data_IF_029209105313
#
_entry.id   IF_029209105313
#
_cell.length_a   1.000
_cell.length_b   1.000
_cell.length_c   1.000
_cell.angle_alpha   90.00
_cell.angle_beta   90.00
_cell.angle_gamma   90.00
#
_symmetry.space_group_name_H-M   'P 1'
#
loop_
_entity.id
_entity.type
_entity.pdbx_description
1 polymer ?
#
# COMPACT_ATOMS: atom_id res chain seq x y z
N UNK A 1 0.61 -7.46 3.98
CA UNK A 1 0.30 -6.61 4.36
C UNK A 1 -1.26 -6.43 3.92
N UNK A 2 -2.24 -5.98 5.12
CA UNK A 2 -3.58 -5.89 5.08
C UNK A 2 -3.80 -4.61 4.40
N UNK A 3 -4.69 -4.61 3.27
CA UNK A 3 -4.91 -3.37 2.53
C UNK A 3 -6.18 -4.00 1.69
N UNK A 4 -7.21 -3.03 2.07
CA UNK A 4 -8.16 -2.99 1.83
C UNK A 4 -8.56 -2.59 0.27
N UNK A 5 -7.41 -1.79 -0.27
CA UNK A 5 -7.49 -1.86 -1.67
C UNK A 5 -7.45 -2.78 -2.44
N UNK A 6 -6.74 -4.15 -2.46
CA UNK A 6 -6.51 -5.34 -2.69
C UNK A 6 -7.86 -6.27 -3.17
N UNK A 7 -8.51 -5.45 -2.49
CA UNK A 7 -9.96 -6.30 -3.11
C UNK A 7 -10.79 -4.99 -3.92
N UNK A 8 -10.46 -4.03 -4.35
CA UNK A 8 -11.41 -3.03 -4.93
C UNK A 8 -10.57 -2.94 -5.99
N UNK A 9 -9.46 -3.64 -6.05
CA UNK A 9 -8.44 -3.31 -7.09
C UNK A 9 -8.65 -3.53 -8.86
N UNK A 10 -9.93 -3.77 -9.24
CA UNK A 10 -10.45 -4.36 -10.62
C UNK A 10 -9.97 -4.18 -11.55
N UNK A 11 -9.36 -2.84 -11.73
CA UNK A 11 -8.29 -2.72 -12.86
C UNK A 11 -6.91 -3.21 -12.49
N UNK A 12 -6.27 -2.19 -11.92
CA UNK A 12 -4.89 -2.81 -11.32
C UNK A 12 -4.60 -4.26 -10.99
N UNK A 13 -5.15 -5.27 -10.13
CA UNK A 13 -5.12 -6.85 -9.59
C UNK A 13 -5.54 -7.73 -11.26
N UNK A 14 -5.81 -6.84 -12.26
CA UNK A 14 -5.61 -7.80 -13.27
C UNK A 14 -4.38 -7.19 -13.99
N UNK A 15 -4.08 -6.32 -14.28
CA UNK A 15 -2.79 -5.75 -14.46
C UNK A 15 -1.47 -6.02 -14.07
N UNK A 16 -1.49 -5.85 -12.40
CA UNK A 16 -0.36 -6.73 -11.73
C UNK A 16 -0.18 -8.58 -11.56
N UNK A 17 -1.41 -8.78 -11.78
CA UNK A 17 -1.57 -10.25 -12.17
C UNK A 17 -0.86 -11.39 -13.09
N UNK A 18 -1.10 -10.20 -14.41
CA UNK A 18 -1.36 -10.51 -15.55
C UNK A 18 0.14 -11.18 -16.55
N UNK A 19 1.09 -11.17 -15.58
CA UNK A 19 2.21 -11.01 -16.15
C UNK A 19 2.83 -9.65 -17.00
N UNK A 20 1.94 -8.32 -16.83
CA UNK A 20 1.81 -7.19 -17.21
C UNK A 20 2.97 -6.45 -16.55
N UNK A 21 3.81 -6.17 -16.53
CA UNK A 21 4.81 -5.31 -15.76
C UNK A 21 4.32 -4.42 -15.41
N UNK A 22 4.10 -3.88 -14.09
CA UNK A 22 4.20 -2.09 -13.78
C UNK A 22 2.85 -1.70 -13.76
N UNK A 23 1.84 -1.76 -13.89
CA UNK A 23 0.98 -1.19 -13.80
C UNK A 23 0.74 -0.01 -13.21
N UNK A 24 -0.14 0.12 -12.32
CA UNK A 24 -0.04 0.92 -11.31
C UNK A 24 0.62 0.81 -9.71
N UNK A 25 1.70 -0.30 -9.87
CA UNK A 25 2.15 -0.88 -8.70
C UNK A 25 2.92 0.22 -8.37
N UNK A 26 2.83 0.94 -6.54
CA UNK A 26 3.61 1.64 -6.61
C UNK A 26 3.29 3.02 -6.70
N UNK A 27 1.76 2.96 -7.31
CA UNK A 27 1.22 4.11 -7.40
C UNK A 27 0.10 4.59 -6.36
N UNK A 28 0.01 5.79 -5.22
CA UNK A 28 -0.78 5.67 -4.95
C UNK A 28 -1.20 4.67 -3.33
N UNK A 29 -0.60 4.11 -3.08
CA UNK A 29 -0.48 2.83 -1.93
C UNK A 29 1.18 2.24 -2.32
N UNK A 30 1.53 1.96 -0.74
CA UNK A 30 2.43 0.76 -0.62
C UNK A 30 2.55 -0.74 -1.51
N UNK A 31 3.87 -0.71 -1.98
CA UNK A 31 3.67 -2.09 -2.57
C UNK A 31 3.61 -2.77 -1.52
N UNK A 32 2.62 -3.92 -1.76
CA UNK A 32 2.69 -5.10 -0.50
C UNK A 32 3.97 -6.16 -1.23
N UNK A 33 4.65 -6.33 -0.60
CA UNK A 33 5.59 -7.44 -0.50
C UNK A 33 5.26 -8.64 0.41
N UNK A 34 4.81 -9.99 0.02
CA UNK A 34 4.71 -10.97 0.55
C UNK A 34 5.85 -11.59 1.94
N UNK A 35 5.21 -11.62 3.11
CA UNK A 35 5.95 -12.10 4.32
C UNK A 35 5.20 -13.05 5.21
N UNK A 36 5.85 -13.56 5.89
CA UNK A 36 5.24 -14.51 6.82
C UNK A 36 4.29 -13.41 8.05
N UNK A 37 2.97 -14.29 8.13
CA UNK A 37 2.28 -13.70 9.02
C UNK A 37 0.95 -14.12 9.62
N UNK A 38 1.11 -13.79 10.89
CA UNK A 38 -0.45 -14.52 11.72
C UNK A 38 -1.42 -13.81 11.56
N UNK A 39 -2.57 -13.31 11.35
CA UNK A 39 -3.71 -12.03 10.78
C UNK A 39 -5.13 -12.64 11.11
N UNK A 40 -5.31 -11.90 12.24
CA UNK A 40 -6.79 -12.26 12.46
C UNK A 40 -7.93 -11.60 12.21
N UNK A 41 -8.99 -11.99 11.48
CA UNK A 41 -9.83 -10.84 10.53
C UNK A 41 -11.18 -11.10 11.68
N UNK A 42 -11.82 -10.43 11.61
CA UNK A 42 -13.20 -10.55 11.97
C UNK A 42 -14.24 -11.10 11.55
N UNK A 43 -15.57 -11.88 11.52
CA UNK A 43 -16.63 -11.86 10.50
C UNK A 43 -16.90 -10.37 10.54
N UNK A 44 -17.69 -10.10 9.34
CA UNK A 44 -18.35 -9.16 9.30
C UNK A 44 -19.44 -9.15 9.92
N UNK A 45 -19.56 -7.81 10.78
CA UNK A 45 -20.53 -7.05 11.05
C UNK A 45 -21.02 -5.86 10.72
N UNK A 46 -22.52 -5.86 9.98
CA UNK A 46 -22.78 -4.95 9.71
C UNK A 46 -22.63 -3.82 8.61
N UNK A 47 -21.75 -4.63 7.86
CA UNK A 47 -20.97 -4.06 6.88
C UNK A 47 -19.26 -4.17 7.20
N UNK A 48 -19.00 -3.65 8.79
CA UNK A 48 -17.87 -3.82 9.22
C UNK A 48 -17.02 -5.11 9.06
N UNK A 49 -15.92 -4.72 8.89
CA UNK A 49 -14.62 -5.74 9.14
C UNK A 49 -13.32 -5.08 9.91
N UNK A 50 -12.67 -5.87 10.79
CA UNK A 50 -11.83 -5.31 11.50
C UNK A 50 -10.53 -6.82 11.31
N UNK A 51 -9.23 -6.43 10.87
CA UNK A 51 -8.28 -7.35 10.65
C UNK A 51 -6.83 -7.28 11.15
N UNK A 52 -6.78 -7.66 11.77
CA UNK A 52 -4.86 -7.37 13.03
C UNK A 52 -3.84 -7.89 12.58
N UNK A 53 -2.78 -7.73 11.92
CA UNK A 53 -1.58 -9.20 11.68
C UNK A 53 -0.43 -8.77 12.64
N UNK A 54 0.04 -10.02 13.17
CA UNK A 54 1.34 -9.49 13.05
C UNK A 54 2.44 -10.64 12.15
N UNK A 55 3.57 -9.66 11.75
CA UNK A 55 4.04 -9.88 10.72
C UNK A 55 5.77 -10.32 10.99
N UNK A 56 6.33 -10.67 10.37
CA UNK A 56 7.70 -11.65 9.83
C UNK A 56 8.04 -9.88 10.07
N UNK A 57 9.04 -8.78 10.79
CA UNK A 57 9.43 -7.80 10.17
C UNK A 57 10.26 -7.99 8.94
N UNK A 58 10.54 -6.95 8.36
CA UNK A 58 11.47 -6.42 7.08
C UNK A 58 12.62 -7.16 7.47
N UNK A 59 13.31 -8.06 6.97
CA UNK A 59 14.97 -7.72 7.04
C UNK A 59 15.54 -6.63 6.37
N UNK A 60 16.46 -5.78 6.41
CA UNK A 60 16.88 -4.61 5.46
C UNK A 60 18.13 -5.50 5.58
N UNK A 61 18.20 -6.34 4.31
CA UNK A 61 19.33 -7.10 4.08
C UNK A 61 20.43 -6.27 4.15
N UNK A 62 21.36 -6.64 4.56
CA UNK A 62 22.76 -6.26 4.82
C UNK A 62 23.20 -6.20 3.04
N UNK A 63 23.10 -5.07 2.26
CA UNK A 63 24.27 -5.01 1.47
C UNK A 63 25.64 -4.80 2.70
N UNK A 64 26.76 -6.16 3.00
CA UNK A 64 28.13 -6.23 3.56
C UNK A 64 28.45 -5.05 3.23
N UNK A 65 28.79 -4.00 2.71
CA UNK A 65 29.18 -3.14 2.21
C UNK A 65 29.72 -1.33 2.79
N UNK A 66 28.86 -1.62 4.02
CA UNK A 66 28.44 -0.33 4.75
C UNK A 66 27.98 -0.95 6.38
N UNK A 67 28.60 -0.18 7.49
CA UNK A 67 28.46 -0.38 8.58
C UNK A 67 27.00 0.72 9.27
N UNK A 68 26.51 0.82 8.02
CA UNK A 68 25.37 1.38 8.45
C UNK A 68 24.23 0.87 8.34
N UNK A 69 24.43 -0.30 7.67
CA UNK A 69 23.37 -1.20 6.98
C UNK A 69 22.79 -1.93 7.79
N UNK A 70 23.03 -2.27 8.74
CA UNK A 70 23.12 -3.43 9.68
C UNK A 70 22.02 -2.98 10.86
N UNK A 71 20.72 -3.33 10.25
CA UNK A 71 19.55 -2.84 11.07
C UNK A 71 19.07 -4.46 11.90
N UNK A 72 18.26 -4.27 12.83
CA UNK A 72 17.87 -5.55 13.33
C UNK A 72 16.09 -5.24 14.27
N UNK A 73 15.24 -6.41 13.51
CA UNK A 73 14.12 -5.85 14.65
C UNK A 73 14.04 -7.13 15.41
N UNK A 74 13.79 -6.01 17.20
CA UNK A 74 13.23 -7.04 18.33
C UNK A 74 11.83 -6.85 18.52
N UNK A 75 11.04 -6.70 17.66
CA UNK A 75 9.95 -6.84 18.22
C UNK A 75 9.30 -6.86 16.40
N UNK A 76 8.31 -7.44 16.12
CA UNK A 76 7.38 -8.02 15.04
C UNK A 76 6.74 -6.94 14.16
N UNK A 77 6.78 -6.41 13.26
CA UNK A 77 6.04 -5.55 11.97
C UNK A 77 4.28 -6.10 12.32
N UNK A 78 3.64 -4.93 13.03
CA UNK A 78 2.15 -4.62 13.47
C UNK A 78 1.60 -4.38 12.25
N UNK A 79 0.38 -4.90 11.93
CA UNK A 79 -0.27 -4.13 10.63
C UNK A 79 -1.91 -4.17 11.23
N UNK A 80 -2.77 -3.38 10.63
CA UNK A 80 -4.43 -3.42 10.75
C UNK A 80 -5.13 -2.52 10.03
N UNK A 81 -6.41 -3.16 9.69
CA UNK A 81 -7.29 -3.19 8.49
C UNK A 81 -8.28 -2.62 9.42
N UNK A 82 -9.27 -1.60 9.15
CA UNK A 82 -10.63 -1.40 9.07
C UNK A 82 -11.34 -1.05 8.11
N UNK A 83 -12.48 -2.13 7.32
CA UNK A 83 -12.94 -1.81 6.02
C UNK A 83 -14.73 -2.04 6.38
N UNK A 84 -15.44 -1.46 5.73
CA UNK A 84 -16.52 -0.69 5.83
C UNK A 84 -17.35 -1.03 4.20
N UNK A 85 -18.20 -1.57 4.45
CA UNK A 85 -19.18 -1.71 3.02
C UNK A 85 -20.73 -1.62 3.14
N UNK A 86 -21.43 -0.64 2.92
CA UNK A 86 -22.86 -0.87 2.24
C UNK A 86 -23.40 -0.16 1.52
N UNK A 87 -24.82 -0.25 1.49
CA UNK A 87 -25.27 0.69 0.08
C UNK A 87 -26.07 1.42 0.65
N UNK A 88 -26.51 2.27 -0.22
CA UNK A 88 -27.41 4.05 -0.15
C UNK A 88 -27.64 4.17 -1.82
N UNK A 89 -28.62 4.57 -1.57
CA UNK A 89 -29.52 5.12 -2.87
C UNK A 89 -29.50 3.93 -4.69
N UNK A 90 -29.22 2.77 -4.51
CA UNK A 90 -28.41 1.86 -5.54
C UNK A 90 -27.14 2.13 -5.80
N UNK A 91 -26.05 2.81 -5.14
CA UNK A 91 -24.90 2.53 -4.87
C UNK A 91 -24.07 1.94 -3.62
N UNK A 92 -23.24 0.67 -4.09
CA UNK A 92 -22.38 -0.08 -3.74
C UNK A 92 -21.03 0.87 -2.73
N UNK A 93 -20.74 1.16 -1.79
CA UNK A 93 -19.74 1.79 -1.11
C UNK A 93 -19.33 0.69 -0.47
N UNK A 94 -17.65 0.71 -0.70
CA UNK A 94 -16.36 0.00 0.27
C UNK A 94 -15.81 1.14 0.71
N UNK A 95 -15.16 0.88 2.03
CA UNK A 95 -14.02 2.04 2.09
C UNK A 95 -13.24 1.25 2.78
N UNK A 96 -11.95 2.05 3.48
CA UNK A 96 -11.05 1.08 4.69
C UNK A 96 -10.27 2.37 4.48
N UNK A 97 -9.65 1.97 5.61
CA UNK A 97 -8.49 2.72 6.38
C UNK A 97 -7.38 1.60 7.07
N UNK A 98 -6.24 1.57 6.88
CA UNK A 98 -4.98 0.31 6.86
C UNK A 98 -3.96 1.52 7.56
N UNK A 99 -3.19 0.74 8.66
CA UNK A 99 -1.98 1.02 9.28
C UNK A 99 -0.91 0.19 9.32
N UNK A 100 0.23 0.51 9.49
CA UNK A 100 1.48 -0.50 9.45
C UNK A 100 2.82 0.47 10.65
N UNK A 101 3.09 -0.36 11.77
CA UNK A 101 4.37 -0.08 12.20
C UNK A 101 5.47 -1.00 12.51
N UNK A 102 6.27 -0.65 12.25
CA UNK A 102 7.80 -1.44 13.01
C UNK A 102 9.01 -0.66 12.73
N UNK A 103 9.50 -0.77 14.02
CA UNK A 103 10.73 -0.16 14.66
C UNK A 103 12.04 -1.07 14.10
N UNK A 104 13.36 -0.79 13.49
CA UNK A 104 14.30 -0.97 13.25
C UNK A 104 15.77 -0.26 14.08
N UNK A 105 16.66 -1.16 14.56
CA UNK A 105 17.46 -0.99 15.29
C UNK A 105 18.51 -1.01 14.35
N UNK A 106 20.07 -0.41 14.73
CA UNK A 106 21.02 -0.52 13.99
C UNK A 106 22.17 -1.25 15.16
N UNK A 107 22.89 -1.56 14.89
CA UNK A 107 23.77 -2.61 15.67
C UNK A 107 25.12 -1.47 15.97
N UNK A 108 25.34 -0.81 15.38
CA UNK A 108 26.17 0.73 15.67
C UNK A 108 25.12 1.56 16.84
N UNK A 109 25.37 1.56 18.06
CA UNK A 109 24.52 2.27 19.34
C UNK A 109 24.58 4.07 18.51
N UNK A 110 25.36 4.46 17.70
CA UNK A 110 25.62 5.87 17.00
C UNK A 110 24.90 6.17 16.19
N UNK A 111 24.03 4.80 15.89
CA UNK A 111 23.06 5.30 14.46
C UNK A 111 21.16 5.23 15.42
N UNK A 112 20.29 6.04 14.82
CA UNK A 112 19.33 6.33 15.71
C UNK A 112 19.00 5.10 15.14
N UNK A 113 17.10 4.60 15.46
CA UNK A 113 16.93 3.80 15.26
C UNK A 113 15.68 4.53 14.15
N UNK A 114 15.48 3.30 13.31
CA UNK A 114 14.37 3.61 12.47
C UNK A 114 12.81 3.64 12.55
N UNK A 115 12.24 4.11 12.88
CA UNK A 115 10.25 4.24 12.75
C UNK A 115 9.64 4.36 11.60
N UNK A 116 9.30 2.73 11.16
CA UNK A 116 8.45 2.76 9.84
C UNK A 116 7.35 2.63 10.23
N UNK A 117 6.50 3.91 9.76
CA UNK A 117 5.14 4.11 10.42
C UNK A 117 3.93 4.51 8.76
N UNK A 118 2.99 4.15 8.40
CA UNK A 118 1.94 4.18 7.55
C UNK A 118 0.69 4.29 7.72
N UNK A 119 -0.18 4.65 7.05
CA UNK A 119 -1.61 4.93 6.73
C UNK A 119 -2.24 5.40 5.95
N UNK A 120 -2.83 3.98 5.21
CA UNK A 120 -3.14 4.08 3.91
C UNK A 120 -4.99 4.13 4.37
N UNK A 121 -5.50 4.81 2.84
CA UNK A 121 -7.23 5.21 3.25
C UNK A 121 -7.66 4.89 1.66
N UNK A 122 -8.83 4.62 1.20
CA UNK A 122 -9.97 4.98 0.41
C UNK A 122 -11.15 4.36 0.39
N UNK A 123 -11.88 4.60 -0.73
CA UNK A 123 -12.97 4.66 -1.17
C UNK A 123 -13.41 3.94 -2.56
N UNK A 124 -14.19 2.98 -2.68
CA UNK A 124 -15.00 3.03 -3.83
C UNK A 124 -16.75 3.05 -4.00
N UNK A 125 -16.87 3.47 -4.93
CA UNK A 125 -18.20 3.44 -4.79
C UNK A 125 -18.76 2.68 -6.71
N UNK A 126 -19.86 1.96 -6.74
CA UNK A 126 -20.35 1.34 -7.83
C UNK A 126 -21.27 1.32 -7.86
N UNK A 127 -21.78 2.09 -8.97
CA UNK A 127 -23.18 2.40 -9.18
C UNK A 127 -23.65 1.66 -10.92
N UNK A 128 -24.77 1.09 -11.40
CA UNK A 128 -25.67 1.28 -12.98
C UNK A 128 -23.86 1.38 -13.81
N UNK A 129 -23.23 0.37 -13.44
CA UNK A 129 -22.15 0.02 -14.77
C UNK A 129 -20.65 0.96 -13.93
N UNK A 130 -20.94 1.99 -13.49
CA UNK A 130 -19.49 2.57 -13.07
C UNK A 130 -19.28 2.11 -11.90
N UNK A 131 -17.64 1.94 -11.81
CA UNK A 131 -16.81 2.26 -10.94
C UNK A 131 -15.78 3.37 -10.36
N UNK A 132 -15.82 4.22 -9.47
CA UNK A 132 -15.23 4.96 -8.86
C UNK A 132 -14.38 4.49 -7.70
N UNK A 133 -12.79 4.74 -7.37
CA UNK A 133 -12.15 4.47 -6.65
C UNK A 133 -11.22 5.40 -6.30
N UNK A 134 -11.03 6.06 -5.31
CA UNK A 134 -10.13 6.95 -4.54
C UNK A 134 -9.38 6.54 -3.52
N UNK A 135 -8.22 6.70 -3.78
CA UNK A 135 -6.89 5.98 -2.25
C UNK A 135 -6.29 6.69 -2.35
N UNK A 136 -5.46 6.70 -0.66
CA UNK A 136 -4.04 7.24 -0.31
C UNK A 136 -3.32 6.61 0.49
N UNK A 137 -2.11 7.15 0.66
CA UNK A 137 -1.65 6.73 1.66
C UNK A 137 -0.72 8.34 2.42
N UNK A 138 -0.36 7.83 3.69
CA UNK A 138 1.03 8.92 4.31
C UNK A 138 2.03 7.99 4.95
N UNK A 139 3.18 7.76 5.09
CA UNK A 139 4.20 6.74 6.15
C UNK A 139 5.78 7.96 5.64
N UNK A 140 6.35 7.39 6.49
CA UNK A 140 7.52 7.72 7.45
C UNK A 140 7.94 6.78 7.37
N UNK A 141 9.65 6.34 7.28
CA UNK A 141 10.62 5.28 6.87
C UNK A 141 9.83 4.35 6.27
N UNK A 142 9.26 4.41 5.49
CA UNK A 142 9.27 3.01 4.18
C UNK A 142 8.92 3.77 2.86
N UNK A 143 10.26 2.43 2.47
CA UNK A 143 10.10 3.27 0.87
C UNK A 143 8.42 2.36 0.12
N UNK A 144 8.06 3.55 -0.68
CA UNK A 144 6.71 3.35 -0.93
C UNK A 144 6.35 2.12 -2.06
N UNK A 145 7.87 2.33 -2.67
CA UNK A 145 7.67 1.46 -3.89
C UNK A 145 8.22 -0.04 -3.82
N UNK A 146 8.61 -0.12 -2.64
CA UNK A 146 9.10 -1.70 -1.88
C UNK A 146 8.69 -1.28 -0.49
N UNK A 147 8.02 -2.27 -0.07
CA UNK A 147 7.83 -2.22 1.47
C UNK A 147 8.49 -3.10 2.26
N UNK A 148 9.28 -3.99 1.50
CA UNK A 148 10.07 -4.91 2.55
C UNK A 148 11.53 -4.19 2.73
N UNK A 149 11.51 -2.69 2.16
CA UNK A 149 12.80 -1.77 2.81
C UNK A 149 12.16 -1.40 3.46
N UNK A 150 11.43 -1.65 4.75
CA UNK A 150 11.18 -0.73 5.84
C UNK A 150 12.61 -0.95 7.05
N UNK A 151 12.85 0.02 7.31
CA UNK A 151 13.55 0.43 8.66
C UNK A 151 15.14 0.49 7.86
N UNK A 152 15.54 0.56 7.08
CA UNK A 152 16.74 0.58 6.58
C UNK A 152 17.15 2.42 6.87
N UNK A 153 18.52 2.40 7.13
CA UNK A 153 18.91 3.62 7.06
C UNK A 153 18.85 4.92 6.63
N UNK A 154 18.35 4.92 5.56
CA UNK A 154 18.60 5.73 4.00
C UNK A 154 16.68 5.96 4.42
N UNK A 155 16.16 5.25 5.22
CA UNK A 155 14.45 5.61 5.41
C UNK A 155 14.26 6.84 6.39
N UNK A 156 15.26 6.53 7.04
CA UNK A 156 14.96 7.57 8.04
C UNK A 156 14.42 8.98 8.14
N UNK A 157 13.43 9.25 8.54
CA UNK A 157 12.70 10.56 8.64
C UNK A 157 12.58 11.21 7.04
N UNK A 158 12.21 10.06 6.33
CA UNK A 158 11.54 9.84 5.46
C UNK A 158 10.16 9.85 5.20
N UNK A 159 9.66 10.69 4.71
CA UNK A 159 8.12 10.92 4.60
C UNK A 159 8.07 10.54 3.28
N UNK A 160 6.98 9.53 2.89
CA UNK A 160 6.07 9.88 1.74
C UNK A 160 4.88 9.54 1.32
N UNK A 161 3.69 9.83 0.63
CA UNK A 161 2.88 10.49 -0.01
C UNK A 161 2.78 9.63 -0.76
N UNK A 162 1.44 9.66 -1.35
CA UNK A 162 0.26 8.98 -2.46
C UNK A 162 -0.83 9.28 -2.65
N UNK A 163 -1.34 9.13 -3.99
CA UNK A 163 -3.33 9.04 -4.58
C UNK A 163 -3.36 8.33 -5.54
N UNK A 164 -3.94 7.67 -5.92
CA UNK A 164 -4.94 6.78 -6.91
C UNK A 164 -6.20 7.24 -6.84
N UNK A 165 -6.13 7.13 -8.40
CA UNK A 165 -8.08 7.97 -8.83
C UNK A 165 -8.31 6.69 -10.13
N UNK A 166 -9.11 5.84 -9.66
CA UNK A 166 -9.59 5.58 -10.96
C UNK A 166 -10.85 5.38 -11.19
N UNK A 167 -11.65 5.30 -12.18
CA UNK A 167 -12.75 5.16 -13.10
C UNK A 167 -13.43 4.21 -14.43
N UNK A 168 -14.25 3.24 -14.10
CA UNK A 168 -14.32 2.54 -15.19
C UNK A 168 -15.78 2.16 -15.24
N UNK A 169 -16.44 1.63 -16.78
CA UNK A 169 -17.67 1.73 -16.68
C UNK A 169 -18.10 0.18 -17.92
N UNK A 170 -18.54 -0.03 -17.24
CA UNK A 170 -19.18 -1.97 -17.69
C UNK A 170 -20.12 -1.37 -18.62
N UNK A 171 -20.33 -2.14 -19.49
CA UNK A 171 -21.50 -2.28 -20.74
C UNK A 171 -21.19 -2.89 -21.82
N UNK A 172 -22.35 -3.92 -21.25
CA UNK A 172 -22.54 -5.42 -22.22
C UNK A 172 -21.21 -6.32 -21.69
N UNK A 173 -20.34 -6.39 -22.63
CA UNK A 173 -19.22 -7.24 -21.92
C UNK A 173 -17.91 -6.78 -22.78
N UNK A 174 -18.25 -5.50 -22.07
CA UNK A 174 -17.25 -4.36 -22.36
C UNK A 174 -17.26 -3.81 -21.63
N UNK A 175 -15.52 -3.30 -20.63
CA UNK A 175 -15.16 -2.32 -20.02
C UNK A 175 -14.14 -1.72 -20.27
N UNK A 176 -14.31 0.04 -19.88
CA UNK A 176 -13.23 0.73 -20.01
C UNK A 176 -12.77 1.33 -18.79
N UNK A 177 -11.60 1.34 -18.39
CA UNK A 177 -11.19 2.04 -17.12
C UNK A 177 -9.97 3.19 -17.79
N UNK A 178 -9.93 4.18 -16.14
CA UNK A 178 -9.34 5.15 -16.20
C UNK A 178 -8.39 5.28 -15.38
N UNK A 179 -7.06 5.18 -15.01
CA UNK A 179 -6.25 5.69 -13.70
C UNK A 179 -5.61 6.75 -13.52
N UNK A 180 -5.17 7.71 -12.58
CA UNK A 180 -4.26 7.96 -12.49
C UNK A 180 -4.01 8.48 -10.75
N UNK A 181 -2.45 8.48 -11.00
CA UNK A 181 -1.77 8.39 -9.28
C UNK A 181 -0.41 8.64 -9.76
N UNK A 182 -0.19 9.18 -8.30
CA UNK A 182 0.71 9.61 -8.03
C UNK A 182 1.38 9.10 -6.52
N UNK A 183 3.56 9.02 -6.46
CA UNK A 183 3.70 8.53 -5.10
C UNK A 183 5.01 9.80 -5.59
N UNK A 184 5.05 9.61 -4.46
CA UNK A 184 6.44 10.73 -3.85
C UNK A 184 7.17 10.46 -2.56
N UNK A 185 8.38 10.67 -2.69
CA UNK A 185 9.19 10.55 -1.09
C UNK A 185 10.09 12.01 -1.22
N UNK A 186 10.04 12.26 0.16
CA UNK A 186 11.05 13.88 0.57
C UNK A 186 12.42 13.38 0.46
N UNK A 187 12.72 12.17 0.44
CA UNK A 187 14.39 11.44 0.47
C UNK A 187 14.82 12.64 2.03
N UNK A 188 16.20 12.33 2.64
CA UNK A 188 16.63 12.81 3.43
C UNK A 188 18.36 13.01 3.58
N UNK A 189 18.14 13.23 2.58
CA UNK A 189 19.84 13.69 1.89
C UNK A 189 20.87 12.69 2.04
N UNK A 190 21.00 10.88 2.54
CA UNK A 190 20.81 9.99 2.63
C UNK A 190 20.63 9.16 0.73
N UNK A 191 19.49 9.63 1.12
CA UNK A 191 18.63 8.99 -0.41
C UNK A 191 18.18 9.98 -1.07
N UNK A 192 17.82 10.28 -2.32
CA UNK A 192 17.17 11.09 -2.96
C UNK A 192 15.87 11.08 -3.39
N UNK A 193 15.35 12.20 -2.95
CA UNK A 193 13.68 12.60 -3.17
C UNK A 193 13.46 11.81 -4.66
N UNK A 194 12.41 10.68 -4.54
CA UNK A 194 11.30 10.61 -5.50
C UNK A 194 10.37 10.78 -6.03
N UNK A 195 10.10 10.79 -7.23
CA UNK A 195 8.26 10.95 -7.33
C UNK A 195 7.84 10.09 -9.01
N UNK A 196 6.99 9.51 -8.69
CA UNK A 196 6.79 8.96 -9.57
C UNK A 196 4.85 8.70 -9.75
N UNK A 197 4.58 8.95 -11.28
CA UNK A 197 3.44 9.35 -11.83
C UNK A 197 2.94 8.35 -12.89
N UNK A 198 1.90 8.05 -12.60
CA UNK A 198 0.84 7.00 -13.55
C UNK A 198 -0.35 7.73 -14.06
N UNK A 199 -0.38 7.17 -15.71
CA UNK A 199 -1.66 7.60 -16.18
C UNK A 199 -2.18 6.10 -16.92
N UNK A 200 -3.50 5.41 -16.97
CA UNK A 200 -3.59 4.79 -17.32
C UNK A 200 -5.13 4.56 -18.22
N UNK A 201 -4.91 3.84 -19.00
CA UNK A 201 -6.28 3.60 -19.99
C UNK A 201 -6.25 2.01 -20.50
N UNK A 202 -7.46 1.47 -20.03
CA UNK A 202 -7.74 -0.29 -20.15
C UNK A 202 -9.10 -0.66 -20.52
N UNK A 203 -9.17 -1.72 -22.11
CA UNK A 203 -10.21 -1.99 -22.14
C UNK A 203 -10.33 -3.45 -21.89
N UNK A 204 -11.17 -3.94 -21.39
CA UNK A 204 -11.82 -5.51 -21.27
C UNK A 204 -12.74 -5.65 -21.95
N UNK A 205 -12.62 -7.03 -22.49
CA UNK A 205 -13.73 -7.84 -23.14
C UNK A 205 -13.86 -9.16 -22.92
N UNK A 206 -15.21 -9.37 -22.27
CA UNK A 206 -15.35 -10.87 -21.50
C UNK A 206 -16.47 -11.72 -22.82
#
# INVERSE_FOLDING_TARGET
>A
MLTGYGQVSDTLGLVDFGGVSFGNIGTGYPYPFPTSQVTYRSPVMSGLRVAVGIMDPVDTTNDASSALDEAYQDSPRFETEITYQFEVGGAQIYSWVNGMQQTSKNTDSTVDEVDSQGIGYGVQAKMAGFSVTASGFQAEGINPFYTNNAGEAQLRDVDSDGYLLQGSYTFGKNRIALSSGKTKDDGNGLGTAADYETRGIAYFRT
#
